data_IF_443417586539
#
_entry.id   IF_443417586539
#
_cell.length_a   1.000
_cell.length_b   1.000
_cell.length_c   1.000
_cell.angle_alpha   90.00
_cell.angle_beta   90.00
_cell.angle_gamma   90.00
#
_symmetry.space_group_name_H-M   'P 1'
#
loop_
_entity.id
_entity.type
_entity.pdbx_description
1 polymer ?
#
# COMPACT_ATOMS: atom_id res chain seq x y z
N UNK A 1 14.71 -10.72 2.85
CA UNK A 1 15.45 -10.22 4.17
C UNK A 1 14.77 -9.15 4.63
N UNK A 2 13.18 -8.83 4.40
CA UNK A 2 12.39 -7.97 4.59
C UNK A 2 11.61 -8.65 6.01
N UNK A 3 11.40 -8.98 6.62
CA UNK A 3 10.73 -9.66 7.83
C UNK A 3 12.01 -8.13 9.01
N UNK A 4 12.95 -7.95 8.92
CA UNK A 4 13.82 -7.33 9.95
C UNK A 4 12.99 -5.65 9.92
N UNK A 5 12.79 -5.21 9.11
CA UNK A 5 11.75 -3.75 8.87
C UNK A 5 10.81 -4.28 9.50
N UNK A 6 9.85 -4.80 9.96
CA UNK A 6 8.25 -5.00 9.96
C UNK A 6 8.93 -4.80 12.08
N UNK A 7 10.19 -5.73 12.68
CA UNK A 7 10.41 -5.86 14.34
C UNK A 7 10.94 -4.70 14.50
N UNK A 8 11.39 -4.29 13.91
CA UNK A 8 12.18 -2.70 14.02
C UNK A 8 11.73 -1.53 14.98
N UNK A 9 10.06 -1.38 14.22
CA UNK A 9 9.54 -0.39 14.81
C UNK A 9 9.35 -1.17 16.54
N UNK A 10 8.83 -2.05 17.49
CA UNK A 10 8.23 -2.35 18.21
C UNK A 10 9.68 -2.50 19.27
N UNK A 11 10.77 -2.85 18.16
CA UNK A 11 12.04 -2.77 19.11
C UNK A 11 12.31 -1.15 19.41
N UNK A 12 12.92 -0.76 18.39
CA UNK A 12 13.14 0.73 18.99
C UNK A 12 12.25 1.07 19.46
N UNK A 13 10.80 1.13 20.10
CA UNK A 13 9.78 1.68 21.13
C UNK A 13 10.15 0.83 22.50
N UNK A 14 10.36 0.14 22.35
CA UNK A 14 10.89 -0.62 23.64
C UNK A 14 11.90 -0.47 24.34
N UNK A 15 13.13 -0.16 23.82
CA UNK A 15 14.74 0.57 23.65
C UNK A 15 14.69 2.13 24.01
N UNK A 16 13.09 2.71 23.42
CA UNK A 16 12.78 4.37 23.87
C UNK A 16 12.16 4.22 25.11
N UNK A 17 11.93 3.18 25.48
CA UNK A 17 10.73 3.06 27.38
C UNK A 17 11.65 2.79 28.13
N UNK A 18 12.72 1.63 27.53
CA UNK A 18 13.51 1.32 28.54
C UNK A 18 15.01 1.93 28.44
N UNK A 19 15.16 2.80 27.85
CA UNK A 19 16.28 3.74 28.59
C UNK A 19 15.60 5.34 29.46
N UNK A 20 14.56 5.23 29.31
CA UNK A 20 13.55 6.22 30.31
C UNK A 20 14.16 6.71 31.85
N UNK A 21 14.15 5.39 32.42
CA UNK A 21 14.75 5.74 33.91
C UNK A 21 15.98 6.20 34.55
N UNK A 22 17.06 6.39 33.34
CA UNK A 22 18.26 7.35 33.84
C UNK A 22 18.12 8.55 33.26
N UNK A 23 17.44 8.74 32.53
CA UNK A 23 17.09 10.08 31.71
C UNK A 23 16.23 10.91 32.78
N UNK A 24 16.07 10.91 33.83
CA UNK A 24 15.14 11.56 34.72
C UNK A 24 16.19 13.08 35.58
N UNK A 25 17.07 13.53 34.85
CA UNK A 25 17.67 14.43 35.56
C UNK A 25 17.06 15.96 34.24
N UNK A 26 16.15 16.01 33.51
CA UNK A 26 15.67 17.13 32.38
C UNK A 26 14.70 17.80 32.67
N UNK A 27 15.17 19.11 33.48
CA UNK A 27 14.24 20.28 33.66
C UNK A 27 12.99 20.58 32.79
N UNK A 28 13.33 19.75 31.53
CA UNK A 28 12.64 20.46 30.16
C UNK A 28 11.00 19.83 30.32
N UNK A 29 11.49 18.30 30.82
CA UNK A 29 10.20 17.19 30.73
C UNK A 29 8.52 17.63 30.97
N UNK A 30 8.49 18.65 32.08
CA UNK A 30 7.46 19.16 32.47
C UNK A 30 6.60 20.73 31.79
N UNK A 31 7.12 20.78 31.07
CA UNK A 31 6.11 21.77 30.05
C UNK A 31 5.66 21.37 29.10
N UNK A 32 4.44 22.06 28.63
CA UNK A 32 3.10 21.46 28.45
C UNK A 32 3.29 20.75 26.85
N UNK A 33 4.28 21.72 26.12
CA UNK A 33 4.58 21.27 24.66
C UNK A 33 5.34 20.10 24.47
N UNK A 34 6.29 19.34 25.44
CA UNK A 34 6.19 18.39 25.49
C UNK A 34 5.90 17.03 25.34
N UNK A 35 4.90 17.23 26.78
CA UNK A 35 3.54 16.02 26.83
C UNK A 35 2.96 16.32 25.75
N UNK A 36 2.58 17.42 24.54
CA UNK A 36 1.90 17.12 23.41
C UNK A 36 2.45 16.51 22.26
N UNK A 37 3.72 17.15 22.33
CA UNK A 37 4.72 16.01 21.47
C UNK A 37 4.63 14.45 21.38
N UNK A 38 4.99 14.18 22.63
CA UNK A 38 4.69 12.66 22.82
C UNK A 38 3.28 11.79 22.55
N UNK A 39 2.29 12.81 22.87
CA UNK A 39 0.93 12.17 22.78
C UNK A 39 0.75 12.02 21.29
N UNK A 40 1.13 12.75 20.42
CA UNK A 40 1.24 12.95 18.93
C UNK A 40 1.67 11.61 18.56
N UNK A 41 3.10 11.86 19.10
CA UNK A 41 3.74 10.39 18.52
C UNK A 41 3.53 8.88 18.87
N UNK A 42 2.65 8.92 20.50
CA UNK A 42 2.02 8.01 20.73
C UNK A 42 0.76 7.64 19.44
N UNK A 43 0.14 8.49 19.88
CA UNK A 43 -1.39 8.42 18.59
C UNK A 43 -0.73 8.17 17.22
N UNK A 44 0.44 8.54 16.80
CA UNK A 44 1.17 8.23 15.54
C UNK A 44 1.13 7.05 15.18
N UNK A 45 1.89 6.30 16.32
CA UNK A 45 2.26 5.17 16.35
C UNK A 45 1.14 4.03 16.35
N UNK A 46 0.87 3.91 17.60
CA UNK A 46 -1.14 3.59 17.19
C UNK A 46 -1.55 3.22 16.23
N UNK A 47 -1.86 4.54 15.65
CA UNK A 47 -2.58 4.81 14.19
C UNK A 47 -1.75 3.60 13.59
N UNK A 48 -0.46 3.49 12.98
CA UNK A 48 0.40 2.93 12.26
C UNK A 48 0.34 1.48 12.79
N UNK A 49 0.07 1.18 13.57
CA UNK A 49 -0.05 -0.35 14.43
C UNK A 49 -1.19 -0.78 14.16
N UNK A 50 -2.00 0.36 13.98
CA UNK A 50 -3.75 -0.22 13.97
C UNK A 50 -4.08 -0.38 12.35
N UNK A 51 -3.26 0.55 11.41
CA UNK A 51 -2.91 0.00 9.81
C UNK A 51 -2.41 -1.01 9.60
N UNK A 52 -1.29 -0.93 9.99
CA UNK A 52 -0.37 -2.57 10.03
C UNK A 52 -1.14 -4.01 10.24
N UNK A 53 -2.12 -4.24 11.40
CA UNK A 53 -2.87 -4.78 12.15
C UNK A 53 -4.10 -4.96 11.11
N UNK A 54 -4.84 -3.75 10.65
CA UNK A 54 -5.37 -3.77 10.00
C UNK A 54 -5.48 -4.94 8.00
N UNK A 55 -4.10 -3.94 7.63
CA UNK A 55 -3.61 -4.94 6.37
C UNK A 55 -3.46 -6.35 6.89
N UNK A 56 -2.77 -6.83 7.61
CA UNK A 56 -2.56 -8.44 8.10
C UNK A 56 -3.56 -9.24 7.94
N UNK A 57 -4.29 -8.59 9.22
CA UNK A 57 -6.33 -9.31 9.48
C UNK A 57 -6.44 -9.67 7.73
N UNK A 58 -7.00 -8.49 6.83
CA UNK A 58 -7.15 -8.35 5.60
C UNK A 58 -6.26 -9.22 4.88
N UNK A 59 -5.20 -9.43 4.75
CA UNK A 59 -4.37 -10.17 4.15
C UNK A 59 -4.41 -11.44 4.34
N UNK A 60 -4.91 -12.10 5.90
CA UNK A 60 -5.04 -13.73 6.16
C UNK A 60 -6.22 -14.09 5.49
N UNK A 61 -7.40 -13.07 6.09
CA UNK A 61 -8.90 -13.51 5.29
C UNK A 61 -8.53 -13.73 3.79
N UNK A 62 -7.79 -12.67 3.49
CA UNK A 62 -7.95 -12.72 1.93
C UNK A 62 -6.93 -14.19 0.83
N UNK A 63 -6.74 -14.69 2.15
CA UNK A 63 -5.70 -16.21 1.74
C UNK A 63 -6.88 -17.49 2.10
N UNK A 64 -7.60 -17.46 3.25
CA UNK A 64 -8.42 -18.22 3.31
C UNK A 64 -9.71 -18.21 2.11
N UNK A 65 -10.02 -17.36 1.32
CA UNK A 65 -10.71 -16.67 0.71
C UNK A 65 -10.38 -16.90 -0.80
N UNK A 66 -9.26 -17.04 -1.24
CA UNK A 66 -8.18 -17.70 -2.05
C UNK A 66 -8.49 -19.40 -1.97
N UNK A 67 -8.51 -19.82 -1.10
CA UNK A 67 -8.29 -21.13 -0.55
C UNK A 67 -10.20 -21.79 -0.86
N UNK A 68 -11.06 -20.68 -0.46
CA UNK A 68 -12.56 -21.47 -0.85
C UNK A 68 -12.92 -21.08 -2.41
N UNK A 69 -12.43 -20.12 -2.62
CA UNK A 69 -12.14 -19.91 -4.22
C UNK A 69 -12.12 -21.13 -5.25
N UNK A 70 -11.08 -22.11 -4.77
CA UNK A 70 -10.75 -23.04 -5.06
C UNK A 70 -11.79 -23.96 -5.48
N UNK A 71 -12.77 -24.25 -4.28
CA UNK A 71 -14.17 -25.12 -4.53
C UNK A 71 -15.11 -24.58 -5.27
N UNK A 72 -15.14 -23.48 -5.98
CA UNK A 72 -16.14 -22.84 -7.04
C UNK A 72 -15.82 -21.84 -8.00
N UNK A 73 -15.34 -22.14 -9.26
CA UNK A 73 -14.73 -21.29 -10.38
C UNK A 73 -16.11 -20.22 -10.91
N UNK A 74 -16.71 -20.13 -10.29
CA UNK A 74 -18.43 -19.56 -11.23
C UNK A 74 -17.98 -18.04 -11.12
N UNK A 75 -18.11 -17.22 -12.46
CA UNK A 75 -18.37 -16.23 -12.39
C UNK A 75 -19.39 -15.43 -11.50
N UNK A 76 -19.22 -15.21 -10.20
CA UNK A 76 -20.32 -14.77 -8.74
C UNK A 76 -21.47 -13.87 -9.47
N UNK A 77 -22.54 -13.92 -9.44
CA UNK A 77 -23.56 -12.70 -9.62
C UNK A 77 -23.44 -11.52 -8.47
N UNK A 78 -22.24 -11.58 -7.55
CA UNK A 78 -21.99 -10.67 -6.66
C UNK A 78 -21.10 -9.63 -6.79
N UNK A 79 -20.36 -9.18 -8.19
CA UNK A 79 -19.56 -8.35 -8.75
C UNK A 79 -20.12 -6.99 -9.12
N UNK A 80 -20.60 -6.55 -8.34
CA UNK A 80 -21.02 -4.98 -9.22
C UNK A 80 -20.05 -4.18 -9.44
N UNK A 81 -19.99 -3.61 -11.06
CA UNK A 81 -18.87 -3.59 -11.41
C UNK A 81 -18.76 -2.01 -11.02
N UNK A 82 -20.07 -1.43 -10.95
CA UNK A 82 -20.72 0.07 -10.37
C UNK A 82 -19.86 0.39 -8.93
N UNK A 83 -20.35 -0.29 -8.13
CA UNK A 83 -20.13 -0.25 -6.93
C UNK A 83 -18.44 -0.68 -6.73
N UNK A 84 -17.89 -1.20 -7.17
CA UNK A 84 -16.31 -1.33 -7.54
C UNK A 84 -15.50 0.13 -7.94
N UNK A 85 -16.26 0.53 -9.18
CA UNK A 85 -16.06 1.81 -9.43
C UNK A 85 -15.61 2.83 -8.40
N UNK A 86 -16.75 2.97 -7.75
CA UNK A 86 -17.44 4.09 -6.66
C UNK A 86 -16.22 3.42 -5.42
N UNK A 87 -16.05 2.12 -5.06
CA UNK A 87 -14.45 1.95 -4.01
C UNK A 87 -13.41 2.43 -4.26
N UNK A 88 -13.00 2.18 -5.76
CA UNK A 88 -11.69 2.64 -6.31
C UNK A 88 -11.68 4.46 -6.06
N UNK A 89 -12.99 5.11 -5.97
CA UNK A 89 -13.03 6.88 -5.59
C UNK A 89 -12.15 7.05 -3.85
N UNK A 90 -13.41 5.98 -2.93
CA UNK A 90 -13.04 5.73 -1.77
C UNK A 90 -11.29 5.54 -1.31
N UNK A 91 -10.72 4.53 -2.62
CA UNK A 91 -9.57 4.25 -2.13
C UNK A 91 -8.73 5.27 -2.35
N UNK A 92 -9.00 6.51 -3.38
CA UNK A 92 -8.10 7.85 -3.41
C UNK A 92 -8.47 8.85 -2.42
N UNK A 93 -9.61 8.85 -1.79
CA UNK A 93 -10.09 9.22 -0.61
C UNK A 93 -8.88 8.65 0.84
N UNK A 94 -8.92 7.86 0.90
CA UNK A 94 -8.26 6.49 2.23
C UNK A 94 -6.67 7.10 1.78
N UNK A 95 -5.95 7.29 0.63
CA UNK A 95 -4.92 7.37 0.45
C UNK A 95 -4.48 8.87 0.64
N UNK A 96 -5.20 10.29 0.91
CA UNK A 96 -4.74 11.17 1.10
C UNK A 96 -5.59 11.04 2.40
N UNK A 97 -6.19 11.17 3.25
CA UNK A 97 -6.63 11.00 4.75
C UNK A 97 -5.10 10.04 5.43
N UNK A 98 -4.41 9.18 4.70
CA UNK A 98 -2.94 8.66 5.12
C UNK A 98 -2.13 9.97 4.89
N UNK A 99 -1.92 10.96 3.77
CA UNK A 99 -1.12 11.24 2.99
C UNK A 99 -1.36 12.81 4.02
N UNK A 100 -2.04 13.17 4.49
CA UNK A 100 -2.08 14.16 5.14
C UNK A 100 -1.86 14.22 6.93
N UNK A 101 -1.80 12.52 7.33
CA UNK A 101 -1.68 12.63 8.35
C UNK A 101 0.01 12.67 8.81
N UNK A 102 0.66 12.27 7.95
CA UNK A 102 1.88 12.90 7.69
C UNK A 102 2.67 14.59 8.06
N UNK A 103 1.77 15.52 7.92
CA UNK A 103 2.07 16.67 8.29
C UNK A 103 1.85 17.31 9.53
N UNK A 104 1.42 16.85 10.33
CA UNK A 104 1.27 16.99 11.82
C UNK A 104 2.37 16.01 12.52
N UNK A 105 2.40 15.06 12.25
CA UNK A 105 3.76 14.00 12.37
C UNK A 105 5.25 14.98 12.43
N UNK A 106 5.13 15.61 11.04
CA UNK A 106 6.32 16.06 10.88
C UNK A 106 6.57 17.33 11.40
N UNK A 107 5.38 18.37 12.31
CA UNK A 107 5.13 19.20 12.42
C UNK A 107 5.76 18.87 14.40
N UNK A 108 5.30 17.90 14.79
CA UNK A 108 5.40 17.53 15.95
C UNK A 108 7.16 17.30 16.22
N UNK A 109 7.25 16.55 15.63
CA UNK A 109 9.25 16.23 15.60
C UNK A 109 9.65 17.52 15.05
N UNK A 110 9.22 18.16 14.44
CA UNK A 110 10.08 19.56 14.44
C UNK A 110 9.98 20.51 15.77
N UNK A 111 8.78 20.58 16.56
CA UNK A 111 8.86 20.98 17.96
C UNK A 111 9.42 20.52 18.65
N UNK A 112 9.27 19.43 18.65
CA UNK A 112 9.84 18.35 19.99
C UNK A 112 11.20 18.70 19.55
N UNK A 113 11.84 18.60 18.42
CA UNK A 113 13.57 18.57 18.19
C UNK A 113 14.01 19.99 18.60
N UNK A 114 13.15 21.45 18.24
CA UNK A 114 13.36 22.60 18.44
C UNK A 114 13.44 23.23 19.87
N UNK A 115 12.72 22.48 20.71
CA UNK A 115 12.35 23.11 22.19
C UNK A 115 12.98 22.36 22.95
N UNK A 116 13.51 20.80 22.79
CA UNK A 116 13.53 19.72 23.79
C UNK A 116 14.65 18.83 24.15
N UNK A 117 15.76 18.89 22.96
CA UNK A 117 16.78 18.46 23.14
C UNK A 117 18.06 19.09 23.48
N UNK A 118 18.95 18.96 24.47
CA UNK A 118 20.23 19.50 24.70
C UNK A 118 21.31 19.08 23.74
N UNK A 119 22.01 20.58 23.50
CA UNK A 119 22.77 21.12 22.59
C UNK A 119 23.98 19.72 22.51
N UNK A 120 24.45 18.98 21.54
CA UNK A 120 25.33 20.38 20.42
C UNK A 120 24.52 19.89 19.28
N UNK A 121 24.83 21.64 18.37
CA UNK A 121 24.32 21.60 17.82
C UNK A 121 24.21 20.81 16.12
N UNK A 122 25.25 20.25 15.66
CA UNK A 122 25.36 19.41 14.41
C UNK A 122 24.60 18.59 14.11
N UNK A 123 24.35 17.31 15.65
CA UNK A 123 23.36 16.01 15.08
C UNK A 123 22.14 16.47 14.91
N UNK A 124 21.81 17.46 15.83
CA UNK A 124 19.98 17.95 15.37
C UNK A 124 19.33 18.68 14.93
N UNK A 125 20.36 19.18 14.01
CA UNK A 125 20.14 19.77 12.61
C UNK A 125 20.18 18.79 11.66
N UNK A 126 20.85 18.00 11.67
CA UNK A 126 20.92 16.62 10.54
C UNK A 126 19.25 16.03 11.09
N UNK A 127 19.07 15.61 12.18
CA UNK A 127 18.09 15.06 12.65
C UNK A 127 16.77 15.52 12.10
N UNK A 128 16.58 16.80 12.59
CA UNK A 128 15.97 17.98 12.07
C UNK A 128 15.39 17.91 10.50
N UNK A 129 16.75 18.03 9.95
CA UNK A 129 16.66 18.11 8.51
C UNK A 129 15.90 16.02 7.44
N UNK A 130 16.88 15.21 8.52
CA UNK A 130 16.12 13.99 7.98
C UNK A 130 14.91 13.74 8.07
N UNK A 131 14.10 14.07 9.24
CA UNK A 131 12.68 14.10 9.66
C UNK A 131 11.94 14.43 8.41
N UNK A 132 12.36 15.96 8.25
CA UNK A 132 11.63 16.86 7.48
C UNK A 132 11.38 16.16 5.84
N UNK A 133 12.96 15.86 5.53
CA UNK A 133 12.84 15.44 4.64
C UNK A 133 11.77 13.87 4.26
N UNK A 134 12.72 13.30 5.30
CA UNK A 134 11.05 11.94 5.41
C UNK A 134 9.59 12.07 5.15
N UNK A 135 9.37 13.18 5.68
CA UNK A 135 7.61 13.60 5.99
C UNK A 135 7.62 14.22 4.59
N UNK A 136 8.42 15.11 3.95
CA UNK A 136 7.76 15.47 2.93
C UNK A 136 7.76 14.46 1.48
N UNK A 137 8.87 13.37 1.42
CA UNK A 137 8.90 12.46 0.50
C UNK A 137 7.64 11.58 0.96
N UNK A 138 7.19 11.18 2.09
CA UNK A 138 5.87 10.68 2.35
C UNK A 138 4.60 11.74 2.17
N UNK A 139 4.66 12.74 1.91
CA UNK A 139 3.57 13.50 1.38
C UNK A 139 3.65 13.38 0.09
N UNK A 140 4.98 13.88 -0.63
CA UNK A 140 5.13 13.99 -2.11
C UNK A 140 4.51 12.27 -2.79
N UNK A 141 5.11 10.98 -2.17
CA UNK A 141 4.71 9.86 -2.59
C UNK A 141 2.92 9.70 -2.27
N UNK A 142 2.58 10.44 -1.07
CA UNK A 142 0.95 10.18 -1.01
C UNK A 142 0.18 10.78 -2.21
N UNK A 143 0.71 12.27 -2.25
CA UNK A 143 0.38 12.65 -3.53
C UNK A 143 0.36 12.01 -4.76
N UNK A 144 1.29 11.48 -4.66
CA UNK A 144 1.21 10.65 -6.21
C UNK A 144 0.85 9.75 -6.56
N UNK A 145 0.73 8.91 -5.17
CA UNK A 145 -0.14 7.62 -4.82
C UNK A 145 -1.02 7.54 -5.10
N UNK A 146 -1.97 8.75 -4.84
CA UNK A 146 -3.73 9.66 -4.77
C UNK A 146 -4.11 10.13 -6.33
N UNK A 147 -3.02 10.56 -7.31
CA UNK A 147 -2.97 10.97 -8.51
C UNK A 147 -3.00 9.56 -9.58
N UNK A 148 -2.25 8.83 -8.87
CA UNK A 148 -2.46 7.57 -9.63
C UNK A 148 -3.27 6.50 -10.00
N UNK A 149 -3.84 6.50 -8.77
CA UNK A 149 -5.35 6.00 -8.40
C UNK A 149 -6.25 6.80 -8.96
N UNK A 150 -6.71 8.27 -8.83
CA UNK A 150 -7.58 8.98 -9.64
C UNK A 150 -7.73 8.73 -10.63
N UNK A 151 -6.10 8.37 -11.72
CA UNK A 151 -5.71 8.41 -13.02
C UNK A 151 -6.45 7.16 -13.84
N UNK A 152 -6.60 6.03 -12.32
CA UNK A 152 -6.96 4.82 -12.91
C UNK A 152 -8.69 4.47 -12.67
N UNK A 153 -9.46 5.35 -11.88
CA UNK A 153 -10.82 5.64 -11.56
C UNK A 153 -11.39 6.45 -13.17
N UNK A 154 -10.82 7.16 -13.44
CA UNK A 154 -10.74 8.30 -14.12
C UNK A 154 -10.76 7.01 -15.43
N UNK A 155 -9.92 6.42 -15.55
CA UNK A 155 -9.38 5.26 -16.78
C UNK A 155 -10.47 4.07 -16.61
N UNK A 156 -11.02 3.68 -15.90
CA UNK A 156 -11.89 2.79 -15.70
C UNK A 156 -13.25 3.57 -16.12
N UNK A 157 -13.93 4.58 -15.39
CA UNK A 157 -15.15 5.48 -15.62
C UNK A 157 -15.15 5.64 -17.21
N UNK A 158 -14.12 5.74 -18.10
CA UNK A 158 -14.06 5.75 -19.31
C UNK A 158 -14.36 4.55 -20.63
N UNK A 159 -13.78 3.46 -20.05
CA UNK A 159 -13.41 2.41 -20.88
C UNK A 159 -14.76 1.54 -20.10
N UNK A 160 -14.91 1.90 -18.98
CA UNK A 160 -15.99 0.96 -18.29
C UNK A 160 -15.01 -0.89 -17.77
N UNK A 161 -15.83 -1.86 -17.34
CA UNK A 161 -15.42 -2.90 -16.55
C UNK A 161 -15.87 -3.83 -18.20
N UNK A 162 -14.98 -4.83 -18.62
CA UNK A 162 -14.96 -5.80 -19.67
C UNK A 162 -14.60 -7.10 -18.79
N UNK A 163 -15.48 -8.57 -18.90
CA UNK A 163 -15.05 -9.30 -17.96
C UNK A 163 -14.25 -10.05 -19.17
N UNK A 164 -13.08 -11.20 -18.91
CA UNK A 164 -12.16 -11.49 -18.64
C UNK A 164 -11.50 -12.52 -18.19
N UNK A 165 -10.77 -13.53 -18.61
CA UNK A 165 -9.98 -14.35 -17.87
C UNK A 165 -8.66 -14.17 -17.36
N UNK A 166 -7.58 -14.50 -16.49
CA UNK A 166 -6.16 -14.08 -16.27
C UNK A 166 -5.58 -15.83 -15.65
N UNK A 167 -4.64 -15.59 -16.73
CA UNK A 167 -3.35 -16.46 -16.04
C UNK A 167 -2.24 -15.61 -15.79
N UNK A 168 -1.78 -15.81 -14.09
CA UNK A 168 -0.82 -15.23 -13.39
C UNK A 168 0.41 -15.88 -13.58
N UNK A 169 1.21 -15.35 -14.81
CA UNK A 169 2.57 -16.07 -14.51
C UNK A 169 3.67 -14.58 -13.69
N UNK A 170 4.67 -15.95 -13.22
CA UNK A 170 5.26 -15.04 -12.33
C UNK A 170 6.84 -15.18 -13.29
N UNK A 171 7.02 -13.87 -13.26
CA UNK A 171 8.29 -13.42 -14.52
C UNK A 171 9.97 -13.87 -13.42
N UNK A 172 10.09 -14.95 -13.95
CA UNK A 172 11.10 -15.47 -14.29
C UNK A 172 12.95 -15.54 -14.40
N UNK A 173 12.90 -13.82 -15.15
CA UNK A 173 14.01 -13.37 -15.78
C UNK A 173 14.69 -12.76 -14.59
N UNK A 174 16.50 -13.18 -15.02
CA UNK A 174 17.49 -13.30 -14.25
C UNK A 174 17.94 -12.24 -13.56
N UNK A 175 16.87 -10.89 -13.76
CA UNK A 175 17.06 -9.51 -13.58
C UNK A 175 16.16 -9.23 -11.93
N UNK A 176 15.58 -10.42 -11.40
CA UNK A 176 14.51 -10.28 -10.14
C UNK A 176 15.05 -11.30 -9.29
N UNK A 177 16.28 -11.18 -8.71
CA UNK A 177 16.29 -12.62 -7.33
C UNK A 177 15.30 -12.21 -5.77
N UNK A 178 14.73 -11.39 -6.42
CA UNK A 178 13.56 -11.38 -5.25
C UNK A 178 11.58 -11.97 -6.04
N UNK A 179 12.34 -12.33 -7.07
CA UNK A 179 10.77 -13.08 -7.42
C UNK A 179 9.24 -12.01 -7.52
N UNK A 180 9.56 -10.52 -7.93
CA UNK A 180 8.29 -10.43 -8.37
C UNK A 180 8.63 -8.88 -9.38
N UNK A 181 7.85 -8.65 -10.66
CA UNK A 181 6.26 -8.68 -10.59
C UNK A 181 5.89 -9.46 -11.67
N UNK A 182 4.43 -9.68 -11.61
CA UNK A 182 4.09 -10.71 -12.50
C UNK A 182 3.04 -10.09 -13.37
N UNK A 183 3.38 -11.21 -14.24
CA UNK A 183 2.77 -11.07 -15.93
C UNK A 183 1.21 -11.65 -15.60
N UNK A 184 0.58 -11.03 -16.00
CA UNK A 184 -0.94 -11.15 -16.07
C UNK A 184 -1.39 -11.51 -17.82
N UNK A 185 -1.18 -12.75 -18.12
CA UNK A 185 -1.43 -12.79 -19.10
C UNK A 185 -3.59 -12.91 -19.15
N UNK A 186 -4.07 -11.81 -19.86
CA UNK A 186 -5.68 -11.30 -19.93
C UNK A 186 -5.93 -11.69 -21.08
N UNK A 187 -7.16 -13.24 -21.04
CA UNK A 187 -8.10 -13.42 -22.19
C UNK A 187 -9.67 -12.91 -21.95
N UNK A 188 -9.43 -11.85 -23.36
CA UNK A 188 -11.29 -11.61 -23.58
C UNK A 188 -11.92 -12.90 -23.83
N UNK A 189 -13.29 -12.65 -23.91
CA UNK A 189 -14.41 -13.53 -24.80
C UNK A 189 -13.92 -13.66 -26.18
N UNK A 190 -14.27 -12.27 -26.62
CA UNK A 190 -13.89 -11.94 -27.75
C UNK A 190 -12.75 -12.71 -28.69
N UNK A 191 -11.67 -13.54 -28.24
CA UNK A 191 -10.52 -13.59 -28.26
C UNK A 191 -9.45 -13.06 -28.25
N UNK A 192 -9.58 -11.53 -27.80
CA UNK A 192 -8.19 -10.95 -27.50
C UNK A 192 -7.22 -11.01 -26.53
N UNK A 193 -6.34 -10.92 -26.79
CA UNK A 193 -5.33 -11.35 -25.41
C UNK A 193 -4.31 -9.86 -25.45
N UNK A 194 -3.98 -9.55 -24.00
CA UNK A 194 -3.01 -8.40 -23.93
C UNK A 194 -2.72 -8.79 -22.56
N UNK A 195 -1.26 -8.66 -22.04
CA UNK A 195 -0.38 -8.44 -21.25
C UNK A 195 -0.34 -7.65 -20.59
N UNK A 196 -0.63 -7.62 -19.13
CA UNK A 196 -0.18 -6.77 -18.11
C UNK A 196 0.45 -7.03 -17.08
N UNK A 197 1.19 -6.13 -16.49
CA UNK A 197 2.38 -5.87 -15.68
C UNK A 197 1.88 -5.86 -14.27
N UNK A 198 1.48 -6.39 -13.14
CA UNK A 198 1.14 -5.88 -12.04
C UNK A 198 2.44 -5.08 -11.12
N UNK A 199 1.85 -3.88 -10.51
CA UNK A 199 2.51 -3.06 -9.46
C UNK A 199 3.22 -3.75 -8.36
N UNK A 200 4.49 -3.24 -8.31
CA UNK A 200 5.33 -4.23 -7.12
C UNK A 200 5.31 -4.05 -5.78
N UNK A 201 4.32 -3.00 -5.79
CA UNK A 201 3.23 -3.05 -4.39
C UNK A 201 1.83 -3.95 -4.11
N UNK A 202 1.46 -4.29 -5.05
CA UNK A 202 0.75 -5.06 -5.42
C UNK A 202 0.77 -6.53 -5.37
N UNK A 203 1.93 -6.96 -5.94
CA UNK A 203 2.63 -8.36 -6.47
C UNK A 203 2.45 -9.50 -4.85
N UNK A 204 2.07 -9.17 -3.89
CA UNK A 204 1.30 -9.94 -2.98
C UNK A 204 -0.35 -10.52 -3.18
N UNK A 205 -0.76 -9.93 -3.37
CA UNK A 205 -2.11 -9.81 -4.17
C UNK A 205 -2.48 -10.87 -5.12
N UNK A 206 -1.57 -10.71 -5.93
CA UNK A 206 -1.07 -11.33 -7.58
C UNK A 206 -0.59 -13.05 -7.46
N UNK A 207 0.28 -12.59 -5.74
CA UNK A 207 1.03 -14.13 -5.36
C UNK A 207 0.12 -15.00 -5.32
N UNK A 208 -1.14 -14.96 -4.72
CA UNK A 208 -2.04 -16.37 -4.41
C UNK A 208 -2.77 -16.79 -5.06
N UNK A 209 -2.53 -16.76 -6.79
CA UNK A 209 -3.63 -16.85 -7.57
C UNK A 209 -2.16 -17.34 -9.04
N UNK A 210 -1.13 -17.19 -8.57
CA UNK A 210 0.08 -17.85 -9.89
C UNK A 210 0.01 -18.95 -10.11
N UNK A 211 -0.91 -20.05 -9.75
CA UNK A 211 -0.45 -21.66 -9.75
C UNK A 211 -1.90 -22.04 -10.43
N UNK A 212 -3.08 -20.54 -11.15
CA UNK A 212 -4.26 -21.09 -11.89
C UNK A 212 -3.89 -20.54 -12.97
N UNK A 213 -4.71 -21.28 -14.05
CA UNK A 213 -4.83 -20.45 -15.51
C UNK A 213 -6.16 -20.38 -15.39
N UNK A 214 -6.48 -19.00 -15.95
CA UNK A 214 -8.17 -18.80 -16.76
C UNK A 214 -8.86 -18.12 -15.43
N UNK A 215 -8.52 -17.55 -14.54
CA UNK A 215 -9.08 -17.02 -12.75
C UNK A 215 -10.16 -16.14 -14.05
N UNK A 216 -11.59 -15.69 -13.28
CA UNK A 216 -12.50 -15.28 -13.97
C UNK A 216 -12.05 -13.39 -13.26
N UNK A 217 -12.05 -12.63 -13.91
CA UNK A 217 -11.95 -11.35 -13.66
C UNK A 217 -12.48 -10.08 -14.72
N UNK A 218 -12.38 -9.03 -13.99
CA UNK A 218 -12.83 -7.85 -14.49
C UNK A 218 -11.66 -6.65 -14.99
N UNK A 219 -11.22 -6.57 -15.89
CA UNK A 219 -10.65 -5.43 -16.55
C UNK A 219 -11.12 -4.12 -16.82
N UNK A 220 -10.56 -3.13 -16.45
CA UNK A 220 -10.80 -1.40 -16.68
C UNK A 220 -9.93 -0.59 -16.57
N UNK A 221 -9.84 0.28 -17.04
CA UNK A 221 -8.84 1.08 -17.79
C UNK A 221 -8.01 1.15 -18.94
N UNK A 222 -7.06 1.40 -19.29
CA UNK A 222 -5.78 1.42 -20.24
C UNK A 222 -4.70 2.24 -19.84
N UNK A 223 -3.75 1.27 -20.91
CA UNK A 223 -2.27 1.88 -20.83
C UNK A 223 -1.65 1.62 -19.69
N UNK A 224 -1.13 2.85 -18.68
CA UNK A 224 -0.34 2.46 -17.42
C UNK A 224 -1.73 2.73 -16.47
N UNK A 225 -2.91 2.96 -16.59
CA UNK A 225 -3.74 3.32 -15.58
C UNK A 225 -5.05 1.84 -15.65
N UNK A 226 -4.19 0.98 -15.79
CA UNK A 226 -5.27 -0.55 -15.95
C UNK A 226 -5.61 -0.72 -14.15
N UNK A 227 -6.58 -1.50 -14.24
CA UNK A 227 -6.78 -2.22 -13.27
C UNK A 227 -7.59 -3.62 -13.59
N UNK A 228 -7.02 -4.68 -12.52
CA UNK A 228 -7.87 -5.44 -13.33
C UNK A 228 -7.75 -6.22 -11.61
N UNK A 229 -9.42 -6.54 -11.34
CA UNK A 229 -10.46 -6.64 -10.52
C UNK A 229 -10.79 -7.56 -10.06
N UNK A 230 -10.20 -8.20 -9.11
CA UNK A 230 -10.15 -10.09 -9.08
C UNK A 230 -11.89 -10.10 -8.22
N UNK A 231 -12.11 -11.37 -8.34
CA UNK A 231 -14.06 -11.78 -7.92
C UNK A 231 -13.45 -11.75 -6.77
N UNK A 232 -14.95 -11.40 -5.87
CA UNK A 232 -14.89 -11.79 -4.54
C UNK A 232 -15.23 -12.85 -4.28
N UNK A 233 -14.79 -13.63 -3.49
CA UNK A 233 -15.05 -14.95 -2.51
C UNK A 233 -15.85 -14.88 -0.98
N UNK A 234 -16.32 -15.94 -0.67
CA UNK A 234 -17.14 -15.67 0.13
C UNK A 234 -17.08 -15.04 1.49
N UNK A 235 -15.55 -14.61 1.78
CA UNK A 235 -15.50 -14.09 3.21
C UNK A 235 -14.67 -12.61 2.95
N UNK A 236 -13.85 -11.97 1.55
CA UNK A 236 -13.40 -11.23 1.19
C UNK A 236 -13.93 -10.52 0.38
N UNK A 237 -13.85 -9.23 0.16
CA UNK A 237 -14.36 -8.09 -1.07
C UNK A 237 -13.13 -8.14 -2.07
N UNK A 238 -14.24 -8.01 -2.97
CA UNK A 238 -13.20 -7.89 -4.57
C UNK A 238 -12.13 -7.05 -4.14
N UNK A 239 -11.16 -7.56 -4.85
CA UNK A 239 -9.63 -6.74 -5.13
C UNK A 239 -9.24 -6.12 -6.19
N UNK A 240 -9.27 -5.00 -6.29
CA UNK A 240 -8.51 -3.95 -6.87
C UNK A 240 -7.47 -4.25 -7.25
N UNK A 241 -6.66 -4.66 -8.37
CA UNK A 241 -5.25 -4.57 -8.32
C UNK A 241 -4.29 -3.44 -9.47
N UNK A 242 -3.70 -2.39 -8.98
CA UNK A 242 -3.48 -1.62 -10.61
C UNK A 242 -2.26 -2.61 -11.32
N UNK A 243 -2.30 -2.88 -12.41
CA UNK A 243 -1.29 -3.00 -13.41
C UNK A 243 -1.40 -2.21 -14.78
N UNK A 244 -0.30 -2.50 -15.18
CA UNK A 244 -0.07 -1.53 -16.62
C UNK A 244 0.00 -2.58 -17.82
N UNK A 245 -0.33 -2.36 -18.86
CA UNK A 245 -0.10 -2.64 -20.05
C UNK A 245 1.44 -3.05 -20.43
N UNK A 246 1.61 -4.42 -20.94
CA UNK A 246 3.05 -4.25 -22.07
C UNK A 246 2.63 -4.10 -22.58
N UNK A 247 3.93 -3.25 -23.52
CA UNK A 247 4.14 -3.45 -25.30
C UNK A 247 4.33 -4.55 -25.41
N UNK A 248 3.81 -5.29 -26.19
CA UNK A 248 4.63 -6.17 -27.03
C UNK A 248 5.96 -5.18 -27.38
N UNK A 249 6.87 -5.81 -26.94
CA UNK A 249 8.21 -5.48 -27.51
C UNK A 249 8.26 -5.99 -28.82
N UNK A 250 7.51 -5.70 -29.59
CA UNK A 250 8.13 -5.50 -31.32
C UNK A 250 8.42 -4.40 -31.84
N UNK A 251 10.17 -4.60 -32.32
CA UNK A 251 11.23 -3.56 -32.80
C UNK A 251 11.22 -2.20 -32.23
N UNK A 252 12.22 -1.87 -31.78
CA UNK A 252 13.18 -0.89 -31.70
C UNK A 252 14.56 -1.58 -31.51
#
# INVERSE_FOLDING_TARGET
>A
MSMLLGLLGPGVMIAVVQAGPEVVGYEGWSDGAGMIAIGLLLVTAALAALCGHRVWVNDRRLDETVAELVASPAFGDGVDPETETRRLRTLCRRVWGFTVGWLPLAAAIVVLEMNYLPDPAEDRQAVVAVTVVMSLGGVAAGLAMKEAWRRRYRSVLATGWRPATVTVKVDYEKTNPEGEPRIFDVKFPDGERIRLRGLQFTSRTGHRFGWRPDIPVWIGGEGESVVVLFPRGPSVPPCAVPAKRLSEAGDA
#
